data_IF_642661752573
#
_entry.id   IF_642661752573
#
_cell.length_a   1.000
_cell.length_b   1.000
_cell.length_c   1.000
_cell.angle_alpha   90.00
_cell.angle_beta   90.00
_cell.angle_gamma   90.00
#
_symmetry.space_group_name_H-M   'P 1'
#
loop_
_entity.id
_entity.type
_entity.pdbx_description
1 polymer ?
#
# COMPACT_ATOMS: atom_id res chain seq x y z
N UNK A 1 3.59 -1.30 14.04
CA UNK A 1 3.66 -2.68 12.93
C UNK A 1 3.02 -2.54 11.85
N UNK A 2 4.12 -3.47 10.99
CA UNK A 2 3.41 -3.75 9.56
C UNK A 2 2.42 -4.90 9.74
N UNK A 3 1.14 -4.56 9.17
CA UNK A 3 0.09 -5.39 9.25
C UNK A 3 0.31 -6.69 8.10
N UNK A 4 1.33 -6.26 7.24
CA UNK A 4 1.84 -6.98 6.54
C UNK A 4 2.63 -8.22 6.78
N UNK A 5 3.53 -7.52 7.42
CA UNK A 5 4.05 -8.45 8.31
C UNK A 5 3.43 -9.37 9.15
N UNK A 6 2.98 -9.20 9.55
CA UNK A 6 2.23 -10.30 11.07
C UNK A 6 1.57 -11.29 10.43
N UNK A 7 1.09 -10.85 9.02
CA UNK A 7 0.30 -12.06 8.06
C UNK A 7 0.91 -12.87 7.16
N UNK A 8 2.90 -12.44 6.50
CA UNK A 8 3.30 -13.29 5.89
C UNK A 8 3.57 -14.26 6.43
N UNK A 9 3.93 -14.63 7.61
CA UNK A 9 4.06 -16.39 8.07
C UNK A 9 2.84 -17.32 8.08
N UNK A 10 1.55 -16.36 7.83
CA UNK A 10 -0.33 -17.63 8.10
C UNK A 10 -0.75 -17.26 6.65
N UNK A 11 -0.16 -18.35 5.92
CA UNK A 11 -0.81 -18.09 4.49
C UNK A 11 -2.23 -18.13 4.03
N UNK A 12 -3.07 -19.01 5.12
CA UNK A 12 -4.43 -19.33 5.24
C UNK A 12 -5.07 -18.01 5.28
N UNK A 13 -4.57 -17.37 6.37
CA UNK A 13 -5.47 -16.23 7.14
C UNK A 13 -5.44 -15.13 5.79
N UNK A 14 -4.20 -15.06 5.45
CA UNK A 14 -4.07 -13.83 4.52
C UNK A 14 -4.54 -13.87 2.90
N UNK A 15 -4.60 -15.06 2.86
CA UNK A 15 -5.79 -15.60 1.52
C UNK A 15 -6.79 -15.21 1.66
N UNK A 16 -7.42 -15.53 3.14
CA UNK A 16 -8.49 -15.36 3.54
C UNK A 16 -8.84 -13.49 3.28
N UNK A 17 -7.95 -12.86 3.84
CA UNK A 17 -8.14 -11.32 4.27
C UNK A 17 -8.03 -10.51 3.06
N UNK A 18 -6.83 -10.87 1.91
CA UNK A 18 -6.44 -10.22 0.84
C UNK A 18 -7.28 -10.75 -0.58
N UNK A 19 -7.48 -12.23 -0.06
CA UNK A 19 -8.07 -12.85 -2.07
C UNK A 19 -6.53 -13.12 -2.41
N UNK A 20 -5.47 -13.28 -2.03
CA UNK A 20 -4.38 -13.36 -2.98
C UNK A 20 -3.53 -14.26 -2.17
N UNK A 21 -2.61 -15.21 -3.43
CA UNK A 21 -1.39 -15.66 -2.47
C UNK A 21 -0.58 -14.68 -2.61
N UNK A 22 0.66 -15.13 -1.25
CA UNK A 22 1.78 -14.05 -1.69
C UNK A 22 2.50 -13.51 -2.67
N UNK A 23 2.25 -14.58 -3.31
CA UNK A 23 3.04 -14.25 -4.69
C UNK A 23 2.73 -13.38 -5.67
N UNK A 24 1.23 -13.39 -5.73
CA UNK A 24 0.48 -12.75 -6.67
C UNK A 24 0.17 -11.23 -5.78
N UNK A 25 0.02 -10.74 -4.62
CA UNK A 25 0.41 -9.95 -3.49
C UNK A 25 1.74 -9.47 -4.74
N UNK A 26 3.10 -9.73 -4.73
CA UNK A 26 3.94 -9.59 -4.51
C UNK A 26 4.23 -8.90 -5.92
N UNK A 27 3.04 -9.82 -7.16
CA UNK A 27 3.59 -9.51 -7.98
C UNK A 27 2.39 -8.25 -8.65
N UNK A 28 1.06 -7.73 -7.77
CA UNK A 28 0.53 -6.37 -7.91
C UNK A 28 1.59 -5.53 -7.02
N UNK A 29 2.01 -5.27 -6.16
CA UNK A 29 2.68 -4.00 -5.38
C UNK A 29 3.36 -3.24 -6.11
N UNK A 30 4.48 -3.74 -7.04
CA UNK A 30 4.70 -2.68 -8.44
C UNK A 30 3.91 -1.81 -9.05
N UNK A 31 2.75 -2.59 -9.03
CA UNK A 31 1.80 -2.17 -10.30
C UNK A 31 0.45 -0.99 -9.26
N UNK A 32 0.48 -1.81 -8.23
CA UNK A 32 -0.26 -1.13 -7.47
C UNK A 32 0.71 0.48 -7.21
N UNK A 33 1.77 0.09 -6.53
CA UNK A 33 2.81 1.33 -6.41
C UNK A 33 2.66 2.34 -6.97
N UNK A 34 2.99 2.04 -8.79
CA UNK A 34 3.12 2.96 -10.06
C UNK A 34 1.35 4.14 -9.80
N UNK A 35 0.49 2.92 -9.53
CA UNK A 35 -0.56 3.89 -9.77
C UNK A 35 -0.61 4.68 -8.78
N UNK A 36 -0.76 4.08 -7.28
CA UNK A 36 -0.40 5.00 -5.82
C UNK A 36 -0.17 6.39 -6.35
N UNK A 37 1.39 6.27 -6.29
CA UNK A 37 2.47 7.59 -6.77
C UNK A 37 1.73 8.21 -7.75
N UNK A 38 1.54 8.24 -9.04
CA UNK A 38 0.62 8.53 -10.10
C UNK A 38 -0.64 9.63 -9.53
N UNK A 39 -1.51 8.87 -8.69
CA UNK A 39 -2.39 9.39 -8.35
C UNK A 39 -2.22 10.71 -7.41
N UNK A 40 -0.96 9.91 -6.23
CA UNK A 40 -1.02 10.86 -5.03
C UNK A 40 -0.16 12.21 -5.95
N UNK A 41 0.19 12.36 -7.35
CA UNK A 41 0.97 13.48 -7.70
C UNK A 41 -0.64 14.35 -7.80
N UNK A 42 -1.78 14.04 -8.03
CA UNK A 42 -1.86 15.23 -8.40
C UNK A 42 -3.39 15.42 -7.24
N UNK A 43 -3.52 13.98 -6.35
CA UNK A 43 -4.61 14.07 -5.67
C UNK A 43 -3.80 13.46 -3.79
N UNK A 44 -4.45 13.73 -2.82
CA UNK A 44 -4.87 14.03 -1.43
C UNK A 44 -5.40 12.95 -1.20
N UNK A 45 -4.97 11.48 -0.13
CA UNK A 45 -5.38 10.46 0.29
C UNK A 45 -6.96 10.75 1.03
N UNK A 46 -7.65 11.95 0.90
CA UNK A 46 -8.86 12.27 0.95
C UNK A 46 -9.99 12.17 -0.63
N UNK A 47 -9.28 12.02 -1.69
CA UNK A 47 -9.44 12.19 -3.08
C UNK A 47 -9.56 13.53 -3.66
N UNK A 48 -8.96 14.51 -2.30
CA UNK A 48 -9.23 16.12 -2.25
C UNK A 48 -7.62 16.66 -3.28
N UNK A 49 -7.71 17.74 -4.43
CA UNK A 49 -6.86 17.93 -4.84
C UNK A 49 -5.83 18.13 -4.27
N UNK A 50 -4.40 17.98 -5.16
CA UNK A 50 -3.53 17.99 -4.55
C UNK A 50 -2.64 19.76 -4.45
N UNK A 51 -2.39 20.52 -3.68
CA UNK A 51 -1.77 21.58 -3.54
C UNK A 51 -0.34 21.81 -4.27
N UNK A 52 -0.03 22.85 -4.08
CA UNK A 52 1.95 23.44 -4.46
C UNK A 52 2.60 22.13 -3.32
N UNK A 53 2.53 21.52 -2.61
CA UNK A 53 3.58 20.07 -2.03
C UNK A 53 3.43 18.95 -2.52
N UNK A 54 4.64 18.68 -3.17
CA UNK A 54 4.69 17.17 -3.60
C UNK A 54 4.61 15.99 -2.69
N UNK A 55 3.59 15.30 -3.04
CA UNK A 55 3.79 13.90 -2.12
C UNK A 55 5.80 13.16 -2.07
N UNK A 56 6.18 12.85 -0.83
CA UNK A 56 6.98 12.49 -0.67
C UNK A 56 7.04 11.14 1.14
N UNK A 57 7.72 10.17 0.27
CA UNK A 57 7.60 9.37 1.49
C UNK A 57 9.31 9.86 2.12
N UNK A 58 8.76 9.51 3.52
CA UNK A 58 9.56 10.00 4.46
C UNK A 58 10.01 8.27 5.15
N UNK A 59 11.21 8.03 5.39
CA UNK A 59 11.79 6.53 6.11
C UNK A 59 11.14 6.73 7.32
N UNK A 60 11.20 7.83 8.31
CA UNK A 60 10.74 7.88 9.59
C UNK A 60 9.28 8.50 9.46
N UNK A 61 8.55 8.23 8.28
CA UNK A 61 6.94 8.79 8.20
C UNK A 61 6.18 7.44 9.51
N UNK A 62 5.29 8.33 10.14
CA UNK A 62 4.63 7.30 11.04
C UNK A 62 3.22 6.46 9.72
N UNK A 63 3.41 7.00 8.62
CA UNK A 63 2.18 6.22 7.40
C UNK A 63 2.65 4.73 7.08
N UNK A 64 1.44 3.91 7.05
CA UNK A 64 1.89 3.01 6.72
C UNK A 64 2.58 2.86 5.39
N UNK A 65 3.19 1.72 5.19
CA UNK A 65 4.14 1.06 4.10
C UNK A 65 2.96 0.78 2.87
N UNK A 66 3.70 0.32 1.67
CA UNK A 66 3.05 0.74 0.65
C UNK A 66 2.58 -1.12 0.58
N UNK A 67 2.97 -1.85 0.69
CA UNK A 67 2.14 -3.17 1.29
C UNK A 67 0.88 -3.04 2.09
N UNK A 68 1.56 -2.26 3.31
CA UNK A 68 0.48 -2.18 4.40
C UNK A 68 -0.86 -1.70 3.70
N UNK A 69 -0.55 -0.32 2.37
CA UNK A 69 -1.79 0.44 1.79
C UNK A 69 -2.36 -0.57 1.32
N UNK A 70 -1.92 -1.92 0.36
CA UNK A 70 -2.40 -2.55 -0.65
C UNK A 70 -3.39 -3.81 0.34
N UNK A 71 -2.87 -3.86 1.77
CA UNK A 71 -3.58 -4.92 2.47
C UNK A 71 -4.57 -4.56 2.84
N UNK A 72 -5.00 -3.50 2.69
CA UNK A 72 -6.54 -2.60 3.36
C UNK A 72 -7.64 -2.30 2.21
N UNK A 73 -7.18 -2.77 1.30
CA UNK A 73 -8.32 -2.92 -0.07
C UNK A 73 -8.80 -3.81 0.17
#
# INVERSE_FOLDING_TARGET
MSKYQDYIEKPTEFLALTGYTHQEFEALLPHFGHGYYEWMKSHRLDGRPRGKRQYSDYKNSPLPTLADKLFFI
#
